data_IF_291830746406
#
_entry.id   IF_291830746406
#
_cell.length_a   1.000
_cell.length_b   1.000
_cell.length_c   1.000
_cell.angle_alpha   90.00
_cell.angle_beta   90.00
_cell.angle_gamma   90.00
#
_symmetry.space_group_name_H-M   'P 1'
#
loop_
_entity.id
_entity.type
_entity.pdbx_description
1 polymer ?
#
# COMPACT_ATOMS: atom_id res chain seq x y z
N UNK A 1 -29.58 36.57 -29.64
CA UNK A 1 -30.18 35.02 -29.54
C UNK A 1 -28.93 33.94 -29.91
N UNK A 2 -28.56 34.19 -31.31
CA UNK A 2 -27.47 33.60 -32.49
C UNK A 2 -26.20 33.35 -31.76
N UNK A 3 -25.55 34.41 -31.48
CA UNK A 3 -24.14 34.44 -30.98
C UNK A 3 -24.39 33.62 -29.68
N UNK A 4 -25.74 34.10 -28.41
CA UNK A 4 -25.34 33.45 -27.38
C UNK A 4 -25.40 32.11 -27.14
N UNK A 5 -26.30 31.42 -28.57
CA UNK A 5 -26.47 30.10 -28.88
C UNK A 5 -25.04 29.08 -29.25
N UNK A 6 -24.16 29.84 -30.47
CA UNK A 6 -22.88 29.57 -30.63
C UNK A 6 -21.70 29.70 -29.21
N UNK A 7 -21.70 30.38 -28.40
CA UNK A 7 -21.55 30.89 -27.52
C UNK A 7 -21.37 29.19 -26.38
N UNK A 8 -22.48 29.42 -26.33
CA UNK A 8 -22.81 28.25 -25.28
C UNK A 8 -22.48 26.88 -26.26
N UNK A 9 -22.60 26.56 -26.69
CA UNK A 9 -22.02 25.45 -28.09
C UNK A 9 -21.20 24.75 -28.04
N UNK A 10 -20.14 25.97 -26.89
CA UNK A 10 -18.93 25.84 -27.04
C UNK A 10 -18.35 25.50 -25.63
N UNK A 11 -18.91 26.49 -24.40
CA UNK A 11 -18.74 26.38 -23.36
C UNK A 11 -19.69 25.01 -22.44
N UNK A 12 -20.78 24.37 -23.04
CA UNK A 12 -21.24 23.39 -22.73
C UNK A 12 -20.63 22.09 -22.28
N UNK A 13 -19.56 21.90 -23.51
CA UNK A 13 -18.81 20.51 -23.42
C UNK A 13 -17.51 20.57 -23.23
N UNK A 14 -16.91 21.77 -22.33
CA UNK A 14 -16.06 22.14 -21.61
C UNK A 14 -16.47 22.28 -20.38
N UNK A 15 -17.26 22.76 -19.92
CA UNK A 15 -17.81 22.48 -18.85
C UNK A 15 -17.86 20.88 -17.97
N UNK A 16 -18.17 19.60 -19.19
CA UNK A 16 -18.49 18.57 -19.27
C UNK A 16 -17.47 17.71 -19.15
N UNK A 17 -16.12 18.20 -20.28
CA UNK A 17 -15.60 17.98 -20.10
C UNK A 17 -14.53 18.12 -18.58
N UNK A 18 -14.41 19.17 -18.16
CA UNK A 18 -13.97 19.89 -16.48
C UNK A 18 -14.51 19.03 -15.74
N UNK A 19 -16.29 18.55 -15.81
CA UNK A 19 -16.84 17.91 -14.59
C UNK A 19 -16.22 16.54 -14.46
N UNK A 20 -16.03 15.55 -16.02
CA UNK A 20 -15.83 14.33 -15.76
C UNK A 20 -14.05 14.33 -15.57
N UNK A 21 -13.25 15.19 -15.92
CA UNK A 21 -11.60 15.19 -15.30
C UNK A 21 -11.67 15.27 -14.00
N UNK A 22 -12.67 15.89 -13.33
CA UNK A 22 -12.41 16.10 -11.90
C UNK A 22 -12.84 15.23 -10.99
N UNK A 23 -14.18 14.53 -11.43
CA UNK A 23 -15.02 13.17 -11.35
C UNK A 23 -13.72 11.83 -11.51
N UNK A 24 -12.62 11.82 -12.32
CA UNK A 24 -12.07 11.16 -12.78
C UNK A 24 -10.94 11.26 -11.67
N UNK A 25 -10.52 12.44 -11.22
CA UNK A 25 -9.54 12.91 -10.52
C UNK A 25 -9.90 12.66 -8.60
N UNK A 26 -10.91 12.63 -8.54
CA UNK A 26 -11.37 12.46 -7.05
C UNK A 26 -11.64 11.15 -6.93
N UNK A 27 -12.57 10.28 -7.96
CA UNK A 27 -13.17 8.80 -7.20
C UNK A 27 -12.01 8.11 -8.03
N UNK A 28 -11.28 7.66 -8.89
CA UNK A 28 -10.65 7.04 -9.96
C UNK A 28 -9.21 6.88 -8.94
N UNK A 29 -8.26 8.05 -9.08
CA UNK A 29 -6.67 8.07 -8.43
C UNK A 29 -6.63 9.24 -7.75
N UNK A 30 -5.45 9.16 -6.97
CA UNK A 30 -4.85 10.51 -6.24
C UNK A 30 -3.47 9.97 -6.22
N UNK A 31 -2.64 11.21 -6.89
CA UNK A 31 -1.52 10.86 -6.53
C UNK A 31 -0.82 11.49 -5.48
N UNK A 32 0.29 10.69 -5.27
CA UNK A 32 1.18 10.57 -3.87
C UNK A 32 2.44 10.49 -3.70
N UNK A 33 2.67 11.14 -3.25
CA UNK A 33 4.20 11.34 -2.61
C UNK A 33 5.21 10.04 -2.00
N UNK A 34 5.71 9.59 -2.07
CA UNK A 34 6.54 8.60 -1.15
C UNK A 34 7.48 9.04 -0.49
N UNK A 35 7.29 9.36 0.92
CA UNK A 35 8.04 9.77 1.78
C UNK A 35 8.57 8.39 2.92
N UNK A 36 10.07 8.99 2.71
CA UNK A 36 10.96 8.23 3.33
C UNK A 36 11.40 6.15 2.30
N UNK A 37 12.55 5.88 2.95
CA UNK A 37 13.37 4.86 2.27
C UNK A 37 12.63 3.52 2.38
N UNK A 38 11.26 3.37 3.65
CA UNK A 38 10.49 2.10 3.66
C UNK A 38 10.53 1.64 2.52
N UNK A 39 10.49 1.41 1.46
CA UNK A 39 9.73 0.95 0.24
C UNK A 39 11.35 0.69 -0.78
N UNK A 40 11.84 0.83 -0.74
CA UNK A 40 13.30 0.66 -1.60
C UNK A 40 13.44 -0.81 -1.39
N UNK A 41 13.93 -1.34 -2.12
CA UNK A 41 14.27 -0.74 -3.98
C UNK A 41 13.43 -0.24 -4.50
N UNK A 42 12.53 -0.95 -4.54
CA UNK A 42 11.37 -0.38 -5.26
C UNK A 42 10.63 0.91 -5.44
N UNK A 43 9.99 1.39 -4.34
CA UNK A 43 10.24 3.11 -4.51
C UNK A 43 10.69 3.88 -3.81
N UNK A 44 11.25 4.84 -4.70
CA UNK A 44 12.37 5.48 -3.86
C UNK A 44 11.14 6.85 -3.19
N UNK A 45 12.26 7.38 -2.40
CA UNK A 45 12.06 8.70 -1.44
C UNK A 45 11.44 9.87 -2.17
N UNK A 46 10.21 10.59 -2.27
CA UNK A 46 10.07 11.63 -3.08
C UNK A 46 9.57 11.43 -4.40
N UNK A 47 9.20 9.95 -4.93
CA UNK A 47 8.96 9.70 -5.99
C UNK A 47 7.39 9.56 -6.06
N UNK A 48 6.74 10.01 -7.62
CA UNK A 48 5.61 10.45 -7.79
C UNK A 48 5.04 9.31 -7.83
N UNK A 49 3.66 8.59 -7.28
CA UNK A 49 3.36 7.44 -7.85
C UNK A 49 1.69 7.48 -7.68
N UNK A 50 0.75 6.89 -8.31
CA UNK A 50 -0.32 7.01 -8.17
C UNK A 50 -1.08 5.90 -7.68
N UNK A 51 -2.03 6.08 -6.85
CA UNK A 51 -3.28 5.51 -5.72
C UNK A 51 -4.29 5.35 -6.62
N UNK A 52 -4.90 3.78 -6.83
CA UNK A 52 -5.79 3.33 -7.56
C UNK A 52 -6.96 3.18 -6.84
N UNK A 53 -8.33 4.13 -6.13
CA UNK A 53 -9.25 3.97 -5.44
C UNK A 53 -9.88 2.74 -5.37
N UNK A 54 -10.49 2.36 -6.80
CA UNK A 54 -11.46 1.45 -7.09
C UNK A 54 -10.66 0.26 -7.33
N UNK A 55 -9.36 -0.10 -6.87
CA UNK A 55 -8.54 -1.29 -7.08
C UNK A 55 -8.70 -2.45 -6.01
N UNK A 56 -9.02 -3.77 -6.38
CA UNK A 56 -8.77 -4.88 -5.30
C UNK A 56 -8.20 -4.63 -4.51
N UNK A 57 -7.66 -4.65 -3.30
CA UNK A 57 -6.55 -5.45 -2.29
C UNK A 57 -6.21 -6.83 -2.82
N UNK A 58 -5.09 -7.00 -2.99
CA UNK A 58 -4.70 -8.69 -3.21
C UNK A 58 -3.52 -8.65 -2.45
N UNK A 59 -2.78 -9.86 -1.74
CA UNK A 59 -1.94 -10.14 -1.62
C UNK A 59 -0.59 -9.60 -2.38
N UNK A 60 0.30 -8.92 -2.03
CA UNK A 60 1.72 -8.31 -2.35
C UNK A 60 1.30 -7.01 -3.11
N UNK A 61 -0.03 -6.82 -3.12
CA UNK A 61 -0.51 -5.14 -3.28
C UNK A 61 0.41 -3.94 -3.02
N UNK A 62 0.95 -3.00 -3.40
CA UNK A 62 1.41 -1.98 -2.74
C UNK A 62 0.54 -0.75 -2.38
N UNK A 63 0.29 -0.55 -0.98
CA UNK A 63 -1.13 0.51 -1.03
C UNK A 63 -0.77 1.42 0.07
N UNK A 64 -1.52 2.71 -0.40
CA UNK A 64 -0.81 3.92 0.53
C UNK A 64 -2.70 4.02 1.45
N UNK A 65 -2.27 3.99 2.51
CA UNK A 65 -3.41 4.51 3.64
C UNK A 65 -2.64 5.30 4.55
N UNK A 66 -4.07 6.19 4.98
CA UNK A 66 -3.49 7.59 6.37
C UNK A 66 -3.22 6.71 7.52
N UNK A 67 -2.04 6.79 8.15
CA UNK A 67 -0.94 6.10 8.67
C UNK A 67 -1.63 6.37 10.41
N UNK A 68 -2.17 7.59 10.32
CA UNK A 68 -2.97 8.51 11.86
C UNK A 68 -4.25 7.71 12.70
N UNK A 69 -3.83 6.77 13.95
CA UNK A 69 -4.69 5.95 14.66
C UNK A 69 -3.91 4.45 14.61
N UNK A 70 -3.35 4.39 13.22
CA UNK A 70 -2.74 2.70 12.89
C UNK A 70 -1.46 3.33 13.62
N UNK A 71 -0.47 3.75 13.52
CA UNK A 71 0.83 4.11 14.12
C UNK A 71 0.64 5.01 14.98
N UNK A 72 1.67 4.42 16.36
CA UNK A 72 1.23 5.32 17.50
C UNK A 72 2.27 6.62 17.02
N UNK A 73 3.36 6.72 15.84
CA UNK A 73 4.40 7.08 16.09
C UNK A 73 3.20 8.77 14.58
N UNK A 74 2.69 8.39 14.13
CA UNK A 74 1.81 9.12 13.42
C UNK A 74 1.00 9.93 14.17
N UNK A 75 1.32 11.77 14.32
CA UNK A 75 1.05 12.60 14.58
C UNK A 75 -0.27 13.28 14.28
N UNK A 76 -0.35 13.12 13.32
CA UNK A 76 -1.34 13.75 11.98
C UNK A 76 -1.82 12.46 10.94
N UNK A 77 -2.61 12.88 10.02
CA UNK A 77 -2.87 12.38 8.74
C UNK A 77 -1.43 12.42 8.03
N UNK A 78 -1.11 11.01 7.74
CA UNK A 78 0.35 11.07 6.91
C UNK A 78 -0.05 9.43 6.10
N UNK A 79 -0.12 9.85 5.43
CA UNK A 79 0.16 8.47 3.97
C UNK A 79 1.53 8.06 4.27
N UNK A 80 1.30 6.51 4.51
CA UNK A 80 2.46 5.74 4.29
C UNK A 80 2.12 5.03 2.97
N UNK A 81 3.36 4.31 3.01
CA UNK A 81 3.09 3.57 1.47
C UNK A 81 3.79 1.76 2.03
N UNK A 82 2.67 0.66 1.97
CA UNK A 82 3.53 -0.42 2.48
C UNK A 82 3.20 -1.39 1.47
N UNK A 83 3.51 -2.89 1.51
CA UNK A 83 3.64 -3.65 0.80
C UNK A 83 2.39 -4.78 1.74
N UNK A 84 1.60 -5.12 1.27
CA UNK A 84 -0.08 -6.04 1.83
C UNK A 84 0.66 -7.16 1.85
N UNK A 85 0.63 -8.15 2.91
CA UNK A 85 0.96 -8.97 2.63
C UNK A 85 0.17 -10.23 3.28
N UNK A 86 -0.73 -10.19 4.56
CA UNK A 86 -2.01 -10.97 4.71
C UNK A 86 -3.13 -10.05 4.47
N UNK A 87 -4.25 -10.66 4.55
CA UNK A 87 -5.75 -10.64 3.99
C UNK A 87 -6.33 -10.84 5.30
N UNK A 88 -7.46 -10.70 5.32
CA UNK A 88 -8.65 -10.66 6.42
C UNK A 88 -8.65 -12.24 6.56
N UNK A 89 -8.20 -13.04 7.73
CA UNK A 89 -8.63 -14.17 7.61
C UNK A 89 -6.87 -14.85 7.82
N UNK A 90 -6.09 -14.33 7.05
CA UNK A 90 -5.06 -14.78 6.89
C UNK A 90 -4.13 -15.06 7.63
N UNK A 91 -3.59 -16.42 8.10
CA UNK A 91 -2.22 -16.66 9.05
C UNK A 91 -0.68 -15.99 8.17
N UNK A 92 0.20 -15.14 9.09
CA UNK A 92 1.23 -15.01 8.72
C UNK A 92 2.62 -15.05 9.50
N UNK A 93 3.64 -15.57 8.68
CA UNK A 93 5.02 -15.81 9.49
C UNK A 93 6.11 -15.14 8.66
N UNK A 94 6.86 -15.15 9.48
CA UNK A 94 8.52 -15.31 8.90
C UNK A 94 9.58 -16.24 9.90
N UNK A 95 10.02 -16.84 8.81
CA UNK A 95 11.05 -17.98 9.81
C UNK A 95 12.34 -17.65 8.30
N UNK A 96 13.70 -17.39 8.71
CA UNK A 96 14.64 -17.52 8.22
C UNK A 96 14.67 -16.59 7.14
N UNK A 97 14.23 -15.81 7.11
CA UNK A 97 13.86 -13.92 6.13
C UNK A 97 12.63 -14.98 4.87
N UNK A 98 12.12 -15.95 5.11
CA UNK A 98 10.90 -16.22 4.45
C UNK A 98 9.52 -15.92 4.75
N UNK A 99 8.78 -15.36 4.29
CA UNK A 99 7.40 -15.24 4.54
C UNK A 99 6.52 -16.36 4.22
N UNK A 100 5.87 -16.68 5.18
CA UNK A 100 4.44 -17.28 4.68
C UNK A 100 3.06 -17.20 4.99
N UNK A 101 2.33 -17.12 4.45
CA UNK A 101 0.47 -16.96 4.64
C UNK A 101 0.31 -18.38 4.09
N UNK A 102 -0.54 -18.54 5.16
CA UNK A 102 -1.13 -19.65 5.45
C UNK A 102 -0.61 -21.11 5.04
N UNK A 103 0.36 -20.97 5.53
CA UNK A 103 1.45 -21.77 5.71
C UNK A 103 2.41 -22.29 4.04
N UNK A 104 1.85 -21.33 3.21
CA UNK A 104 2.74 -21.37 2.13
C UNK A 104 3.39 -20.10 1.98
N UNK A 105 4.82 -20.35 1.72
CA UNK A 105 5.82 -19.57 1.47
C UNK A 105 5.27 -19.13 -0.01
N UNK A 106 5.44 -17.34 0.07
CA UNK A 106 4.85 -16.42 -0.58
C UNK A 106 6.60 -15.69 -1.61
N UNK A 107 6.38 -15.68 -2.77
CA UNK A 107 7.11 -14.85 -3.87
C UNK A 107 7.62 -13.59 -3.08
N UNK A 108 8.90 -13.41 -2.76
CA UNK A 108 10.01 -12.32 -2.38
C UNK A 108 11.00 -11.75 -3.06
N UNK A 109 10.65 -12.25 -4.82
CA UNK A 109 11.80 -11.71 -5.53
C UNK A 109 11.98 -9.94 -5.75
N UNK A 110 10.89 -9.39 -5.20
CA UNK A 110 10.69 -7.84 -5.42
C UNK A 110 12.12 -7.43 -4.40
N UNK A 111 12.43 -8.28 -3.56
CA UNK A 111 13.71 -7.37 -2.24
C UNK A 111 15.01 -8.65 -2.89
N UNK A 112 15.92 -7.95 -1.85
CA UNK A 112 17.39 -8.71 -2.05
C UNK A 112 17.18 -10.00 -1.03
N UNK A 113 17.89 -10.78 -0.78
CA UNK A 113 18.23 -11.66 0.04
C UNK A 113 18.85 -11.46 1.23
N UNK A 114 19.56 -10.09 1.21
CA UNK A 114 20.24 -9.25 2.34
C UNK A 114 18.90 -8.74 3.18
N UNK A 115 17.66 -8.45 2.69
CA UNK A 115 16.70 -7.73 2.82
C UNK A 115 15.95 -8.84 3.93
N UNK A 116 15.04 -9.76 3.02
CA UNK A 116 15.20 -10.99 3.56
C UNK A 116 15.36 -11.44 4.78
N UNK A 117 16.85 -11.54 4.57
CA UNK A 117 17.54 -12.48 6.28
C UNK A 117 17.88 -11.93 7.06
N UNK A 118 18.57 -10.39 6.99
CA UNK A 118 18.41 -9.12 8.33
C UNK A 118 17.59 -8.37 8.45
N UNK A 119 16.82 -8.30 7.74
CA UNK A 119 15.83 -7.26 7.87
C UNK A 119 14.29 -8.04 8.51
N UNK A 120 13.78 -9.21 7.91
CA UNK A 120 12.69 -9.85 8.21
C UNK A 120 12.41 -10.06 9.82
N UNK A 121 13.55 -10.87 10.37
CA UNK A 121 13.53 -11.37 11.32
C UNK A 121 12.46 -13.14 11.52
N UNK A 122 12.01 -13.30 12.62
CA UNK A 122 11.65 -14.74 12.91
C UNK A 122 10.51 -14.29 13.74
N UNK A 123 9.00 -14.60 13.43
CA UNK A 123 8.04 -14.36 13.81
C UNK A 123 6.99 -14.89 13.31
N UNK A 124 6.08 -15.13 14.01
CA UNK A 124 4.49 -14.89 13.92
C UNK A 124 3.28 -14.26 14.46
N UNK A 125 2.38 -13.76 13.63
CA UNK A 125 1.28 -12.95 14.32
C UNK A 125 1.43 -12.77 15.50
N UNK A 126 1.12 -14.05 16.61
CA UNK A 126 0.55 -14.16 17.72
C UNK A 126 1.49 -13.95 18.50
N UNK A 127 2.96 -14.12 18.13
CA UNK A 127 4.28 -13.87 18.96
C UNK A 127 4.28 -11.92 19.20
N UNK A 128 4.10 -11.53 17.59
CA UNK A 128 4.19 -9.97 17.40
C UNK A 128 2.98 -9.54 18.85
N UNK A 129 2.12 -9.70 17.96
CA UNK A 129 0.96 -9.73 19.22
C UNK A 129 1.66 -9.57 20.67
N UNK A 130 1.98 -10.50 21.12
CA UNK A 130 2.01 -10.44 22.36
C UNK A 130 3.62 -9.55 22.84
N UNK A 131 4.99 -9.27 21.81
CA UNK A 131 5.79 -8.41 22.00
C UNK A 131 5.47 -7.23 21.79
N UNK A 132 4.44 -7.08 20.98
CA UNK A 132 4.72 -5.73 20.26
C UNK A 132 3.38 -5.01 21.41
N UNK A 133 2.59 -5.80 22.15
CA UNK A 133 1.30 -5.45 22.89
C UNK A 133 0.27 -4.68 21.69
N UNK A 134 0.25 -5.06 20.42
CA UNK A 134 -0.60 -4.47 19.83
C UNK A 134 -1.91 -5.78 19.83
N UNK A 135 -3.26 -5.44 19.26
CA UNK A 135 -4.25 -6.87 19.42
C UNK A 135 -4.41 -7.52 20.61
N UNK A 136 -5.41 -8.40 20.34
CA UNK A 136 -5.53 -9.26 21.34
C UNK A 136 -4.97 -10.22 22.16
N UNK A 137 -3.78 -10.90 21.37
CA UNK A 137 -2.60 -11.77 21.40
C UNK A 137 -3.99 -13.34 21.49
N UNK A 138 -5.10 -13.34 20.87
CA UNK A 138 -5.91 -15.06 20.40
C UNK A 138 -5.81 -15.30 19.29
N UNK A 139 -5.63 -14.54 18.62
CA UNK A 139 -6.30 -15.17 17.48
C UNK A 139 -5.31 -15.58 16.19
N UNK A 140 -3.97 -14.63 16.22
CA UNK A 140 -2.89 -15.39 15.21
C UNK A 140 -3.38 -15.39 13.95
N UNK A 141 -4.34 -14.26 13.05
CA UNK A 141 -5.00 -14.24 12.30
C UNK A 141 -4.87 -12.96 11.80
N UNK A 142 -5.03 -12.27 11.06
CA UNK A 142 -5.90 -10.63 10.30
C UNK A 142 -6.95 -10.36 10.67
N UNK A 143 -7.52 -9.99 11.36
CA UNK A 143 -8.85 -9.73 11.90
C UNK A 143 -9.76 -8.63 10.44
N UNK A 144 -10.67 -9.59 10.37
CA UNK A 144 -11.95 -9.14 9.30
C UNK A 144 -11.58 -7.70 9.26
N UNK A 145 -11.32 -7.10 7.90
CA UNK A 145 -11.58 -5.78 7.95
C UNK A 145 -9.91 -5.20 7.93
N UNK A 146 -8.94 -5.83 8.16
CA UNK A 146 -7.74 -5.19 8.52
C UNK A 146 -6.64 -6.03 7.63
N UNK A 147 -5.95 -5.47 7.34
CA UNK A 147 -4.43 -6.23 6.14
C UNK A 147 -3.12 -6.06 7.60
N UNK A 148 -2.41 -6.92 7.29
CA UNK A 148 -0.96 -7.02 7.57
C UNK A 148 -0.23 -6.44 6.53
N UNK A 149 0.90 -5.07 6.57
CA UNK A 149 1.83 -4.72 5.70
C UNK A 149 3.07 -5.04 6.31
N UNK A 150 4.14 -5.17 5.20
CA UNK A 150 5.59 -4.90 5.21
C UNK A 150 6.01 -3.57 4.55
N UNK A 151 7.36 -3.21 4.74
CA UNK A 151 7.99 -2.35 3.90
C UNK A 151 8.84 -3.32 3.12
N UNK A 152 9.20 -2.77 1.54
CA UNK A 152 10.19 -3.88 0.94
C UNK A 152 11.87 -3.57 1.67
N UNK A 153 12.11 -2.70 2.10
CA UNK A 153 12.78 -2.43 3.00
C UNK A 153 13.17 -2.73 4.54
N UNK A 154 13.28 -4.12 4.58
CA UNK A 154 12.87 -4.93 5.77
C UNK A 154 13.09 -4.28 7.50
N UNK A 155 15.01 -3.96 7.06
CA UNK A 155 15.61 -3.22 8.13
C UNK A 155 15.18 -2.13 8.62
N UNK A 156 14.75 -1.55 7.47
CA UNK A 156 14.51 0.28 8.31
C UNK A 156 12.85 0.50 8.47
N UNK A 157 12.12 -0.33 7.86
CA UNK A 157 10.82 -0.01 7.81
C UNK A 157 9.70 -0.06 8.92
N UNK A 158 9.19 0.89 9.45
CA UNK A 158 8.22 0.82 10.71
C UNK A 158 6.81 0.56 9.81
N UNK A 159 6.45 -0.85 10.55
CA UNK A 159 5.48 -1.40 9.70
C UNK A 159 4.69 -2.40 10.41
N UNK A 160 3.52 -3.10 10.29
CA UNK A 160 3.15 -3.91 11.12
C UNK A 160 3.60 -4.90 11.98
N UNK A 161 5.07 -5.06 11.84
CA UNK A 161 5.55 -5.85 12.78
C UNK A 161 5.52 -5.34 14.14
N UNK A 162 5.59 -3.73 14.06
CA UNK A 162 5.22 -2.95 15.15
C UNK A 162 4.29 -2.48 16.31
N UNK A 163 3.12 -1.88 15.15
CA UNK A 163 2.12 -1.12 15.74
C UNK A 163 0.86 -2.16 14.97
N UNK A 164 0.96 -3.07 14.30
CA UNK A 164 -0.28 -4.14 13.94
C UNK A 164 -0.86 -3.89 12.60
N UNK A 165 -2.11 -4.06 12.68
CA UNK A 165 -2.98 -4.03 11.37
C UNK A 165 -3.46 -2.78 11.26
N UNK A 166 -3.58 -2.26 9.34
CA UNK A 166 -4.00 -1.35 8.65
C UNK A 166 -5.75 -1.48 8.49
N UNK A 167 -5.95 -0.68 9.09
CA UNK A 167 -7.80 -0.56 8.65
C UNK A 167 -7.81 -0.48 7.27
N UNK A 168 -8.97 -1.05 6.68
CA UNK A 168 -9.30 -0.83 5.56
C UNK A 168 -10.20 -0.12 5.13
N UNK A 169 -10.68 0.79 6.16
CA UNK A 169 -10.83 2.51 5.76
C UNK A 169 -10.19 2.99 5.81
N UNK A 170 -8.58 3.09 6.05
CA UNK A 170 -7.56 4.03 5.91
C UNK A 170 -6.76 4.29 4.82
N UNK A 171 -7.22 2.84 4.13
CA UNK A 171 -6.58 2.33 2.26
C UNK A 171 -7.14 3.96 1.40
N UNK A 172 -6.57 4.18 1.16
CA UNK A 172 -6.59 5.72 0.34
C UNK A 172 -6.37 4.71 -1.12
N UNK A 173 -6.00 4.13 -1.79
CA UNK A 173 -5.88 2.66 -2.75
C UNK A 173 -4.88 2.10 -3.04
N UNK A 174 -4.33 1.41 -4.69
CA UNK A 174 -3.67 0.39 -4.61
C UNK A 174 -2.85 1.20 -5.57
N UNK A 175 -1.16 1.39 -5.08
CA UNK A 175 -0.32 2.23 -5.86
C UNK A 175 0.50 1.49 -7.16
N UNK A 176 0.06 2.14 -8.61
CA UNK A 176 0.55 1.71 -9.60
C UNK A 176 2.01 3.01 -10.15
N UNK A 177 2.78 2.54 -10.65
CA UNK A 177 4.00 3.42 -11.13
C UNK A 177 3.45 3.38 -12.45
N UNK A 178 3.65 4.58 -13.29
CA UNK A 178 4.14 4.82 -14.53
C UNK A 178 5.25 4.60 -15.06
N UNK A 179 5.01 3.60 -15.89
CA UNK A 179 6.25 3.27 -17.31
C UNK A 179 7.47 4.81 -17.64
N UNK A 180 7.15 5.47 -17.34
CA UNK A 180 8.32 6.87 -17.05
C UNK A 180 8.83 7.37 -16.34
N UNK A 181 8.75 6.67 -15.15
CA UNK A 181 9.16 6.82 -13.64
C UNK A 181 9.73 6.17 -13.08
N UNK A 182 9.75 5.00 -13.54
CA UNK A 182 10.71 3.75 -12.70
C UNK A 182 11.07 3.17 -14.07
N UNK A 183 12.20 2.47 -13.74
CA UNK A 183 12.88 0.99 -13.94
C UNK A 183 11.43 -0.38 -14.35
N UNK A 184 11.77 -1.23 -15.64
CA UNK A 184 10.97 -2.20 -15.84
C UNK A 184 11.28 -2.93 -14.56
N UNK A 185 11.81 -3.36 -14.45
CA UNK A 185 12.27 -4.19 -12.92
C UNK A 185 11.27 -3.90 -11.51
N UNK A 186 11.07 -2.81 -11.20
CA UNK A 186 10.49 -1.93 -10.23
C UNK A 186 9.32 -1.08 -10.30
N UNK A 187 8.51 -1.37 -11.65
CA UNK A 187 7.62 -1.01 -12.08
C UNK A 187 6.34 -2.66 -12.19
N UNK A 188 7.59 -3.67 -12.82
CA UNK A 188 6.66 -4.78 -12.67
C UNK A 188 6.50 -5.38 -10.97
N UNK A 189 7.43 -5.14 -10.15
CA UNK A 189 7.17 -5.36 -8.48
C UNK A 189 6.39 -4.58 -7.96
N UNK A 190 5.88 -3.57 -8.69
CA UNK A 190 4.92 -2.81 -7.87
C UNK A 190 3.22 -2.64 -8.09
N UNK A 191 4.06 -3.62 -9.53
CA UNK A 191 1.86 -3.38 -10.40
C UNK A 191 1.67 -4.91 -10.67
N UNK A 192 2.56 -5.53 -10.94
CA UNK A 192 2.63 -6.94 -11.89
C UNK A 192 2.58 -8.18 -10.04
N UNK A 193 3.20 -8.24 -9.02
CA UNK A 193 3.30 -8.92 -7.65
C UNK A 193 1.74 -9.50 -7.62
N UNK A 194 1.01 -8.61 -7.33
CA UNK A 194 -0.64 -8.92 -6.74
C UNK A 194 -1.31 -9.86 -7.66
N UNK A 195 -1.60 -10.58 -6.64
CA UNK A 195 -2.67 -12.09 -7.09
C UNK A 195 -4.09 -12.65 -5.88
#
# INVERSE_FOLDING_TARGET
MKAFKEIMSWIVPIVIGLAIAFAIKSFVFTRVRVDGPSMQPNLQNNEKVFAWKMSKVKHLSVIVFDAYGEDPSAKAHTNYVKRVIGLPGDTVSSKNGYIYVNNKKIDQSFISKSERTSGTGNWTLKSLEKTQGWGSGKTGVVPKGKYFVLGDHRSVSNDSRYWGFVDKDKVVGVVKVPFWTSTKTRRANINDMAY
#
